data_IF_536809633615
#
_entry.id   IF_536809633615
#
_cell.length_a   1.000
_cell.length_b   1.000
_cell.length_c   1.000
_cell.angle_alpha   90.00
_cell.angle_beta   90.00
_cell.angle_gamma   90.00
#
_symmetry.space_group_name_H-M   'P 1'
#
loop_
_entity.id
_entity.type
_entity.pdbx_description
1 polymer ?
#
# COMPACT_ATOMS: atom_id res chain seq x y z
N UNK A 1 -4.95 -23.76 -21.90
CA UNK A 1 -4.41 -23.06 -21.04
C UNK A 1 -3.85 -23.27 -19.73
N UNK A 2 -4.45 -23.66 -18.80
CA UNK A 2 -3.40 -24.43 -17.60
C UNK A 2 -2.72 -26.00 -17.79
N UNK A 3 -2.92 -26.86 -18.90
CA UNK A 3 -2.10 -27.92 -19.25
C UNK A 3 -0.55 -27.12 -19.76
N UNK A 4 -1.18 -26.34 -20.91
CA UNK A 4 0.07 -25.50 -21.76
C UNK A 4 1.25 -24.40 -20.37
N UNK A 5 0.72 -23.82 -19.75
CA UNK A 5 1.32 -23.35 -18.44
C UNK A 5 2.28 -24.37 -17.92
N UNK A 6 1.43 -25.39 -17.28
CA UNK A 6 2.06 -26.76 -16.58
C UNK A 6 3.23 -27.00 -17.29
N UNK A 7 3.18 -27.38 -18.39
CA UNK A 7 4.06 -27.92 -19.50
C UNK A 7 5.42 -27.07 -19.33
N UNK A 8 4.81 -25.75 -19.52
CA UNK A 8 5.62 -24.84 -19.70
C UNK A 8 6.91 -24.74 -18.46
N UNK A 9 6.05 -24.58 -17.23
CA UNK A 9 6.94 -25.14 -16.01
C UNK A 9 7.47 -26.15 -15.67
N UNK A 10 6.88 -27.02 -16.07
CA UNK A 10 7.97 -28.74 -16.03
C UNK A 10 9.09 -28.54 -17.69
N UNK A 11 8.95 -28.03 -18.35
CA UNK A 11 10.46 -27.84 -19.12
C UNK A 11 10.89 -27.08 -18.49
N UNK A 12 10.62 -25.92 -18.36
CA UNK A 12 11.77 -25.09 -17.48
C UNK A 12 12.39 -25.60 -16.24
N UNK A 13 11.31 -26.40 -15.67
CA UNK A 13 12.32 -26.98 -14.50
C UNK A 13 13.14 -28.10 -14.48
N UNK A 14 12.78 -28.79 -15.68
CA UNK A 14 13.91 -29.90 -16.25
C UNK A 14 14.93 -29.66 -16.76
N UNK A 15 14.95 -28.12 -17.12
CA UNK A 15 16.29 -27.96 -18.30
C UNK A 15 16.80 -27.08 -17.28
N UNK A 16 16.57 -26.42 -16.34
CA UNK A 16 16.91 -25.26 -15.24
C UNK A 16 16.92 -25.81 -14.05
N UNK A 17 16.16 -26.85 -13.66
CA UNK A 17 16.39 -27.65 -12.41
C UNK A 17 15.37 -26.51 -11.37
N UNK A 18 15.48 -26.74 -10.06
CA UNK A 18 14.72 -26.07 -9.12
C UNK A 18 15.63 -24.81 -8.86
N UNK A 19 14.62 -23.51 -9.75
CA UNK A 19 15.52 -22.25 -9.23
C UNK A 19 15.41 -21.32 -8.48
N UNK A 20 14.38 -22.30 -7.21
CA UNK A 20 13.66 -21.64 -6.74
C UNK A 20 14.10 -22.15 -5.24
N UNK A 21 15.44 -22.33 -4.60
CA UNK A 21 15.60 -23.03 -3.38
C UNK A 21 15.61 -22.05 -1.80
N UNK A 22 14.81 -22.39 -1.14
CA UNK A 22 14.68 -21.78 -0.07
C UNK A 22 15.38 -21.43 0.55
N UNK A 23 16.53 -22.66 1.02
CA UNK A 23 17.50 -22.71 1.15
C UNK A 23 18.61 -21.46 1.20
N UNK A 24 18.64 -21.25 -0.19
CA UNK A 24 19.54 -20.23 -1.25
C UNK A 24 18.61 -18.76 -0.67
N UNK A 25 17.49 -18.61 -0.63
CA UNK A 25 16.92 -17.59 -0.41
C UNK A 25 17.41 -17.01 1.32
N UNK A 26 16.95 -17.91 2.06
CA UNK A 26 17.14 -17.78 3.54
C UNK A 26 19.44 -17.70 3.52
N UNK A 27 19.99 -18.41 3.12
CA UNK A 27 21.22 -18.10 3.11
C UNK A 27 21.43 -16.65 2.31
N UNK A 28 21.11 -16.30 0.77
CA UNK A 28 21.33 -14.82 1.09
C UNK A 28 20.74 -13.76 1.65
N UNK A 29 19.47 -14.10 2.43
CA UNK A 29 18.97 -13.36 3.18
C UNK A 29 20.14 -13.14 4.71
N UNK A 30 20.70 -14.07 4.76
CA UNK A 30 21.83 -14.22 5.86
C UNK A 30 23.04 -14.05 5.82
N UNK A 31 23.36 -14.13 4.47
CA UNK A 31 24.96 -13.54 4.28
C UNK A 31 25.69 -12.49 4.56
N UNK A 32 24.97 -11.87 4.61
CA UNK A 32 25.51 -9.82 5.02
C UNK A 32 24.79 -9.04 5.37
N UNK A 33 24.34 -9.43 6.64
CA UNK A 33 23.38 -8.45 7.51
C UNK A 33 24.09 -6.88 7.66
N UNK A 34 25.15 -6.66 7.15
CA UNK A 34 26.01 -5.10 7.31
C UNK A 34 25.71 -4.61 5.83
N UNK A 35 25.13 -5.35 4.99
CA UNK A 35 25.13 -4.79 3.25
C UNK A 35 23.87 -4.41 3.27
N UNK A 36 22.86 -4.36 4.42
CA UNK A 36 21.31 -4.08 4.26
C UNK A 36 20.78 -2.82 4.92
N UNK A 37 21.21 -1.67 4.58
CA UNK A 37 20.62 -0.22 4.66
C UNK A 37 19.84 -0.41 4.76
N UNK A 38 18.35 -0.98 4.28
CA UNK A 38 17.30 -1.17 4.33
C UNK A 38 16.42 -1.67 5.81
N UNK A 39 16.99 -2.66 6.55
CA UNK A 39 16.63 -2.63 7.56
C UNK A 39 17.06 -2.14 9.17
N UNK A 40 18.50 -1.41 8.68
CA UNK A 40 18.46 0.07 9.32
C UNK A 40 17.46 1.09 9.40
N UNK A 41 17.09 1.12 8.40
CA UNK A 41 16.16 2.58 7.93
C UNK A 41 14.93 1.88 8.86
N UNK A 42 14.27 1.09 8.76
CA UNK A 42 13.22 0.42 9.51
C UNK A 42 13.35 0.79 10.89
N UNK A 43 14.57 0.68 11.48
CA UNK A 43 15.13 0.52 12.73
C UNK A 43 14.96 2.19 13.39
N UNK A 44 15.63 2.89 12.78
CA UNK A 44 15.45 4.27 12.53
C UNK A 44 13.91 5.16 12.33
N UNK A 45 13.01 4.35 11.95
CA UNK A 45 11.90 4.77 11.78
C UNK A 45 11.33 5.14 12.55
N UNK A 46 11.24 4.39 14.17
CA UNK A 46 11.08 4.30 15.47
C UNK A 46 11.20 5.49 16.20
N UNK A 47 12.42 6.45 15.57
CA UNK A 47 12.55 7.97 15.72
C UNK A 47 11.23 8.94 16.00
N UNK A 48 11.14 9.02 14.57
CA UNK A 48 9.63 9.72 14.04
C UNK A 48 8.77 8.70 14.91
N UNK A 49 8.29 7.83 15.21
CA UNK A 49 7.18 7.70 15.99
C UNK A 49 7.30 7.86 17.28
N UNK A 50 8.56 8.31 17.83
CA UNK A 50 8.30 8.57 19.10
C UNK A 50 8.54 10.21 19.01
N UNK A 51 8.93 10.86 17.85
CA UNK A 51 8.55 12.41 17.76
C UNK A 51 7.52 12.60 18.06
N UNK A 52 6.22 11.71 17.13
CA UNK A 52 5.05 11.90 17.04
C UNK A 52 4.29 11.99 18.31
N UNK A 53 4.61 10.64 18.90
CA UNK A 53 4.11 10.26 20.29
C UNK A 53 4.19 11.76 21.24
N UNK A 54 5.08 12.27 21.34
CA UNK A 54 6.27 13.27 22.47
C UNK A 54 5.51 14.61 21.74
N UNK A 55 5.05 15.20 20.47
CA UNK A 55 4.31 16.31 19.83
C UNK A 55 3.11 16.01 20.82
N UNK A 56 2.22 15.03 20.25
CA UNK A 56 0.67 14.54 21.05
C UNK A 56 0.98 15.18 22.74
N UNK A 57 1.58 14.49 23.19
CA UNK A 57 1.65 14.39 24.47
C UNK A 57 1.76 16.24 25.40
N UNK A 58 3.03 17.01 24.14
CA UNK A 58 3.36 18.30 24.85
C UNK A 58 2.52 18.86 24.12
N UNK A 59 1.27 18.82 23.28
CA UNK A 59 0.06 19.38 22.77
C UNK A 59 -1.23 19.38 23.79
N UNK A 60 -1.59 17.95 24.54
CA UNK A 60 -2.04 17.30 25.42
C UNK A 60 -1.89 18.56 26.64
N UNK A 61 -0.72 18.28 26.61
CA UNK A 61 -0.28 19.20 28.23
C UNK A 61 -0.11 20.92 28.19
N UNK A 62 -0.51 21.31 27.28
CA UNK A 62 -0.28 22.65 26.98
C UNK A 62 1.04 23.42 27.04
N UNK A 63 1.73 22.95 26.62
CA UNK A 63 3.27 22.59 26.66
C UNK A 63 3.71 23.44 25.53
N UNK A 64 3.04 23.06 24.38
CA UNK A 64 2.93 23.35 23.12
C UNK A 64 2.04 24.03 22.14
N UNK A 65 2.41 25.12 21.51
CA UNK A 65 1.05 25.98 20.50
C UNK A 65 1.10 24.66 19.41
N UNK A 66 -0.62 25.06 19.21
CA UNK A 66 -1.29 24.24 18.27
C UNK A 66 -0.48 24.20 16.82
N UNK A 67 0.07 25.39 16.44
CA UNK A 67 0.87 25.80 15.49
C UNK A 67 2.04 25.51 14.84
N UNK A 68 2.50 25.53 16.41
CA UNK A 68 4.25 24.96 16.60
C UNK A 68 4.15 23.58 16.47
N UNK A 69 3.32 22.91 16.99
CA UNK A 69 2.97 21.30 16.86
C UNK A 69 2.76 20.45 15.35
N UNK A 70 1.76 21.28 15.39
CA UNK A 70 1.51 21.25 13.58
C UNK A 70 2.74 21.31 12.68
N UNK A 71 3.79 22.17 13.08
CA UNK A 71 4.86 22.37 12.22
C UNK A 71 5.91 21.53 11.76
N UNK A 72 6.44 20.92 13.45
CA UNK A 72 6.59 20.03 13.49
C UNK A 72 7.00 19.20 13.05
N UNK A 73 5.07 18.50 13.13
CA UNK A 73 4.93 17.18 12.95
C UNK A 73 4.39 17.28 11.15
N UNK A 74 4.74 18.45 10.68
CA UNK A 74 4.66 18.30 9.12
C UNK A 74 6.06 17.86 8.66
N UNK A 75 7.11 18.74 9.21
CA UNK A 75 8.32 18.35 9.00
C UNK A 75 9.04 16.76 9.35
N UNK A 76 8.82 16.16 10.17
CA UNK A 76 8.85 15.11 10.94
C UNK A 76 7.95 13.80 9.58
N UNK A 77 6.78 14.57 9.07
CA UNK A 77 5.83 13.68 8.37
C UNK A 77 6.81 13.96 6.98
N UNK A 78 7.55 14.81 6.63
CA UNK A 78 8.48 14.84 5.61
C UNK A 78 9.65 14.02 5.28
N UNK A 79 10.17 14.04 6.55
CA UNK A 79 11.24 13.49 6.78
C UNK A 79 10.73 11.92 6.44
N UNK A 80 10.29 11.62 7.08
CA UNK A 80 9.78 10.02 7.15
C UNK A 80 9.88 9.46 5.64
N UNK A 81 8.92 10.49 4.64
CA UNK A 81 9.03 10.09 3.56
C UNK A 81 10.65 10.62 2.43
N UNK A 82 11.18 11.78 3.11
CA UNK A 82 12.24 11.93 1.89
C UNK A 82 14.26 11.19 2.09
N UNK A 83 13.84 11.10 3.97
CA UNK A 83 15.18 10.75 4.35
C UNK A 83 16.00 8.99 3.82
N UNK A 84 14.03 7.65 3.74
CA UNK A 84 14.70 7.06 3.09
C UNK A 84 14.91 6.70 1.87
N UNK A 85 13.95 8.06 0.98
CA UNK A 85 14.21 8.29 -0.24
C UNK A 85 15.69 8.76 -0.82
N UNK A 86 16.62 9.43 -0.40
CA UNK A 86 17.60 10.06 -0.24
C UNK A 86 18.83 8.91 -0.15
N UNK A 87 18.66 8.27 1.09
CA UNK A 87 19.67 7.51 1.65
C UNK A 87 19.74 6.41 0.61
N UNK A 88 18.68 5.35 0.43
CA UNK A 88 18.50 4.71 -1.15
C UNK A 88 19.75 5.55 -2.42
N UNK A 89 19.03 6.49 -2.63
CA UNK A 89 19.89 7.14 -3.24
C UNK A 89 21.16 7.14 -3.62
N UNK A 90 21.70 7.41 -2.67
CA UNK A 90 22.58 7.77 -2.17
C UNK A 90 23.67 6.06 -2.20
N UNK A 91 23.66 5.12 -1.12
CA UNK A 91 23.61 4.21 -0.84
C UNK A 91 23.46 3.04 -2.11
N UNK A 92 24.39 2.98 -2.95
CA UNK A 92 24.18 2.34 -4.38
C UNK A 92 24.25 0.32 -4.08
N UNK A 93 24.22 -0.15 -3.17
CA UNK A 93 24.38 -1.32 -2.50
C UNK A 93 23.63 -2.04 -2.28
N UNK A 94 21.98 -1.21 -2.28
CA UNK A 94 20.96 -1.13 -1.90
C UNK A 94 19.98 -2.02 -3.08
N UNK A 95 19.38 -3.41 -2.57
CA UNK A 95 18.68 -4.22 -3.77
C UNK A 95 17.30 -3.58 -4.18
N UNK A 96 16.64 -3.91 -4.66
CA UNK A 96 15.27 -2.88 -5.39
C UNK A 96 14.52 -3.47 -4.85
N UNK A 97 14.15 -4.59 -4.28
CA UNK A 97 13.55 -5.45 -3.57
C UNK A 97 13.41 -4.62 -1.89
N UNK A 98 14.81 -4.68 -1.81
CA UNK A 98 15.15 -4.32 -0.01
C UNK A 98 14.06 -2.86 -0.23
N UNK A 99 14.68 -1.63 -1.20
CA UNK A 99 14.13 -0.34 -1.38
C UNK A 99 13.15 -0.25 -1.46
N UNK A 100 12.07 -0.65 -2.20
CA UNK A 100 10.60 -1.32 -2.21
C UNK A 100 10.17 -1.74 -0.68
N UNK A 101 10.90 -2.34 0.04
CA UNK A 101 9.63 -2.89 1.20
C UNK A 101 10.22 -1.56 1.90
N UNK A 102 11.11 -0.99 2.24
CA UNK A 102 11.85 0.48 2.60
C UNK A 102 10.67 1.43 2.81
N UNK A 103 10.68 1.78 1.62
CA UNK A 103 9.83 2.67 1.07
C UNK A 103 8.33 2.43 1.50
N UNK A 104 7.29 1.50 1.40
CA UNK A 104 6.56 0.92 1.44
C UNK A 104 6.36 1.37 2.85
N UNK A 105 7.33 0.47 4.19
CA UNK A 105 6.96 0.51 5.61
C UNK A 105 7.19 2.15 5.84
N UNK A 106 8.02 3.00 5.12
CA UNK A 106 7.91 4.33 5.43
C UNK A 106 6.76 5.14 4.93
N UNK A 107 6.16 4.67 3.91
CA UNK A 107 4.68 5.06 3.38
C UNK A 107 3.78 5.29 4.31
N UNK A 108 3.41 3.73 4.83
CA UNK A 108 2.53 3.30 5.78
C UNK A 108 2.60 3.78 7.52
N UNK A 109 3.92 3.99 7.75
CA UNK A 109 3.96 4.95 8.82
C UNK A 109 3.88 6.64 8.49
N UNK A 110 4.10 7.32 7.66
CA UNK A 110 3.83 8.46 7.11
C UNK A 110 1.95 8.40 7.44
N UNK A 111 1.39 7.76 6.42
CA UNK A 111 0.04 7.56 6.59
C UNK A 111 -0.61 7.41 8.02
N UNK A 112 -0.08 6.41 8.43
CA UNK A 112 -0.59 6.37 9.78
C UNK A 112 -0.01 7.16 11.06
N UNK A 113 0.64 7.76 11.04
CA UNK A 113 1.57 9.09 11.89
C UNK A 113 0.36 10.47 11.58
N UNK A 114 0.10 10.58 10.26
CA UNK A 114 -0.60 11.69 9.71
C UNK A 114 -1.86 11.43 10.48
N UNK A 115 -2.76 10.48 9.84
CA UNK A 115 -3.85 9.75 10.82
C UNK A 115 -4.01 9.86 12.06
N UNK A 116 -3.01 9.35 12.78
CA UNK A 116 -2.64 10.19 14.63
C UNK A 116 -2.59 11.37 15.23
N UNK A 117 -2.07 12.01 14.51
CA UNK A 117 -1.88 13.55 14.48
C UNK A 117 -3.54 14.57 14.41
N UNK A 118 -4.07 14.05 13.05
CA UNK A 118 -4.88 14.45 12.74
C UNK A 118 -6.03 14.44 13.79
N UNK A 119 -6.47 12.87 13.61
CA UNK A 119 -7.85 12.90 15.00
C UNK A 119 -7.10 12.86 16.60
N UNK A 120 -6.25 12.90 16.84
CA UNK A 120 -5.82 13.71 18.12
C UNK A 120 -6.04 14.89 18.08
N UNK A 121 -5.71 15.83 16.87
CA UNK A 121 -6.13 17.25 16.56
C UNK A 121 -7.76 18.05 16.87
N UNK A 122 -8.34 16.68 16.29
CA UNK A 122 -9.85 17.10 16.42
C UNK A 122 -10.11 16.71 17.61
N UNK A 123 -9.97 15.84 18.20
CA UNK A 123 -10.15 15.26 19.86
C UNK A 123 -9.90 16.64 20.66
N UNK A 124 -8.24 16.92 20.53
CA UNK A 124 -8.14 18.91 21.06
C UNK A 124 -9.18 19.32 21.38
N UNK A 125 -9.75 20.07 19.57
CA UNK A 125 -10.75 20.80 19.20
C UNK A 125 -12.08 20.74 19.83
N UNK A 126 -12.45 19.42 19.45
CA UNK A 126 -14.10 19.04 20.57
C UNK A 126 -13.36 19.51 21.77
N UNK A 127 -12.74 19.05 22.69
CA UNK A 127 -12.36 19.28 24.25
C UNK A 127 -12.46 20.52 24.21
N UNK A 128 -11.75 21.73 23.88
CA UNK A 128 -11.47 22.96 23.99
C UNK A 128 -12.37 23.89 24.41
N UNK A 129 -13.89 23.59 23.88
CA UNK A 129 -15.18 24.80 24.51
C UNK A 129 -15.71 24.00 25.57
N UNK A 130 -15.78 22.65 26.02
CA UNK A 130 -16.66 21.82 26.90
C UNK A 130 -16.08 21.87 28.50
N UNK A 131 -14.65 22.49 28.66
CA UNK A 131 -14.09 22.63 30.07
C UNK A 131 -14.15 21.28 30.37
N UNK A 132 -12.48 20.81 30.94
CA UNK A 132 -12.06 19.65 31.32
C UNK A 132 -13.34 18.51 32.07
N UNK A 133 -14.15 18.94 32.57
CA UNK A 133 -14.59 18.15 33.60
C UNK A 133 -16.10 17.89 33.24
N UNK A 134 -16.92 17.96 32.07
CA UNK A 134 -18.20 17.34 31.88
C UNK A 134 -18.11 16.41 30.76
N UNK A 135 -16.92 16.67 29.98
CA UNK A 135 -16.58 15.34 28.86
C UNK A 135 -16.62 13.84 29.36
N UNK A 136 -16.41 13.69 30.53
CA UNK A 136 -16.13 12.83 31.07
C UNK A 136 -16.81 11.27 31.14
N UNK A 137 -18.52 11.79 30.76
CA UNK A 137 -19.53 10.82 31.16
C UNK A 137 -19.92 10.79 29.81
N UNK A 138 -20.07 11.41 28.94
CA UNK A 138 -20.87 11.31 27.82
C UNK A 138 -20.62 9.93 26.72
N UNK A 139 -21.03 8.98 26.40
CA UNK A 139 -21.07 8.22 25.71
C UNK A 139 -21.46 8.16 24.22
N UNK A 140 -22.26 9.65 23.81
CA UNK A 140 -22.62 9.82 22.71
C UNK A 140 -21.75 10.50 21.57
N UNK A 141 -20.45 10.92 22.15
CA UNK A 141 -19.56 11.75 21.03
C UNK A 141 -18.80 10.91 20.19
N UNK A 142 -18.85 9.64 20.35
CA UNK A 142 -18.02 8.71 19.77
C UNK A 142 -18.45 8.40 18.41
N UNK A 143 -19.91 8.87 17.83
CA UNK A 143 -20.52 8.45 16.85
C UNK A 143 -20.65 9.59 15.58
N UNK A 144 -20.41 10.76 16.06
CA UNK A 144 -20.28 11.78 14.84
C UNK A 144 -18.58 11.76 14.18
N UNK A 145 -17.73 11.38 14.79
CA UNK A 145 -16.18 11.14 14.35
C UNK A 145 -16.11 9.95 13.44
N UNK A 146 -17.24 8.99 13.24
CA UNK A 146 -16.99 8.03 12.61
C UNK A 146 -18.30 7.44 12.37
N UNK A 147 -18.92 7.44 10.85
CA UNK A 147 -19.64 7.79 9.94
C UNK A 147 -20.64 6.09 10.27
N UNK A 148 -21.58 6.53 10.37
CA UNK A 148 -23.17 5.68 10.42
C UNK A 148 -22.87 4.15 10.03
N UNK A 149 -21.92 3.60 9.87
CA UNK A 149 -21.79 2.31 8.93
C UNK A 149 -22.14 1.17 10.34
N UNK A 150 -22.85 0.04 9.61
CA UNK A 150 -23.95 -0.87 10.30
C UNK A 150 -22.87 -1.74 11.32
N UNK A 151 -22.15 -1.41 12.58
CA UNK A 151 -21.24 -1.82 12.92
C UNK A 151 -21.56 -1.81 14.85
N UNK A 152 -22.71 -1.76 15.00
CA UNK A 152 -23.59 -1.16 16.66
C UNK A 152 -23.20 -3.03 16.74
N UNK A 153 -23.30 -4.10 16.66
CA UNK A 153 -22.94 -4.60 17.31
C UNK A 153 -21.99 -5.65 17.96
N UNK A 154 -20.56 -4.60 17.19
CA UNK A 154 -19.41 -5.29 18.07
C UNK A 154 -18.79 -4.58 19.24
N UNK A 155 -19.77 -3.11 19.32
CA UNK A 155 -19.19 -2.64 20.88
C UNK A 155 -19.48 -2.63 22.66
N UNK A 156 -20.37 -4.02 22.18
CA UNK A 156 -21.04 -5.00 23.36
C UNK A 156 -19.64 -5.73 24.67
N UNK A 157 -18.67 -5.43 23.93
CA UNK A 157 -17.62 -6.28 24.63
C UNK A 157 -16.22 -5.41 24.82
N UNK A 158 -16.46 -4.20 25.26
CA UNK A 158 -15.26 -3.13 25.70
C UNK A 158 -15.34 -3.00 27.09
N UNK A 159 -14.31 -3.62 27.78
CA UNK A 159 -14.34 -3.64 28.96
C UNK A 159 -13.84 -2.28 29.72
N UNK A 160 -13.16 -1.40 28.95
CA UNK A 160 -12.92 -0.08 29.60
C UNK A 160 -12.75 1.25 28.12
N UNK A 161 -13.61 1.96 28.19
CA UNK A 161 -13.32 2.92 26.85
C UNK A 161 -12.52 3.61 27.07
N UNK A 162 -11.43 3.54 26.50
CA UNK A 162 -10.00 4.74 26.40
C UNK A 162 -10.42 6.05 25.92
N UNK A 163 -9.91 7.08 26.61
CA UNK A 163 -10.49 8.44 26.66
C UNK A 163 -9.40 9.02 25.99
N UNK A 164 -9.68 10.70 25.07
CA UNK A 164 -8.21 11.67 25.03
C UNK A 164 -8.14 12.48 26.91
N UNK A 165 -7.10 12.13 27.24
CA UNK A 165 -5.93 12.02 26.77
C UNK A 165 -4.94 10.80 26.93
N UNK A 166 -5.62 9.94 27.49
CA UNK A 166 -5.45 8.37 28.26
C UNK A 166 -5.02 7.68 27.02
N UNK A 167 -4.75 7.72 25.64
CA UNK A 167 -4.78 6.86 24.57
C UNK A 167 -2.87 7.60 24.31
N UNK A 168 -2.86 8.72 24.77
CA UNK A 168 -1.19 9.01 24.40
C UNK A 168 -0.24 8.18 24.56
N UNK A 169 -0.53 6.50 24.94
CA UNK A 169 0.19 5.77 25.41
C UNK A 169 1.58 5.01 24.35
N UNK A 170 2.66 4.70 24.69
CA UNK A 170 3.83 4.24 23.52
C UNK A 170 2.59 2.61 23.01
N UNK A 171 2.07 2.10 24.49
CA UNK A 171 1.39 0.47 23.71
C UNK A 171 0.41 1.25 22.72
N UNK A 172 -0.64 2.06 23.02
CA UNK A 172 -1.32 2.36 21.46
C UNK A 172 -0.98 2.57 20.45
N UNK A 173 -0.28 3.47 20.76
CA UNK A 173 0.98 4.48 19.28
C UNK A 173 1.01 2.87 18.45
N UNK A 174 1.92 2.11 18.90
CA UNK A 174 2.35 0.67 18.22
C UNK A 174 1.54 -0.53 18.00
N UNK A 175 0.54 -0.40 19.13
CA UNK A 175 -0.84 -1.10 18.96
C UNK A 175 -1.65 -0.73 17.10
N UNK A 176 -1.74 0.75 16.92
CA UNK A 176 -2.18 1.09 16.02
C UNK A 176 -1.19 0.95 14.54
N UNK A 177 0.19 1.09 15.05
CA UNK A 177 0.93 1.26 14.02
C UNK A 177 0.88 -0.46 13.42
N UNK A 178 0.84 -1.53 13.92
CA UNK A 178 1.00 -3.16 13.80
C UNK A 178 -0.35 -3.31 13.29
N UNK A 179 -1.84 -2.60 13.48
CA UNK A 179 -3.22 -3.21 13.22
C UNK A 179 -3.46 -2.72 11.82
N UNK A 180 -3.99 -3.57 11.03
CA UNK A 180 -3.62 -3.67 9.69
C UNK A 180 -5.23 -2.51 9.64
N UNK A 181 -4.96 -0.99 9.74
CA UNK A 181 -5.58 -0.28 9.13
C UNK A 181 -4.48 1.34 9.03
N UNK A 182 -5.18 2.12 8.25
CA UNK A 182 -4.40 3.63 8.06
C UNK A 182 -5.08 4.76 9.14
N UNK A 183 -6.35 4.50 9.52
CA UNK A 183 -7.20 5.17 10.07
C UNK A 183 -7.25 4.74 11.77
N UNK A 184 -6.38 6.14 12.24
CA UNK A 184 -6.22 5.91 13.82
C UNK A 184 -7.75 5.66 14.36
N UNK A 185 -8.26 5.67 15.46
CA UNK A 185 -9.09 5.21 16.34
C UNK A 185 -8.83 5.22 17.79
N UNK A 186 -9.20 5.61 18.44
CA UNK A 186 -9.14 5.54 20.59
C UNK A 186 -9.52 4.34 20.56
N UNK A 187 -10.51 3.33 20.38
CA UNK A 187 -10.65 2.19 20.44
C UNK A 187 -10.99 1.17 19.41
N UNK A 188 -10.32 0.53 18.72
CA UNK A 188 -10.23 -0.24 18.16
C UNK A 188 -10.82 -1.79 17.99
N UNK A 189 -12.17 -2.24 17.34
CA UNK A 189 -12.95 -2.97 17.62
C UNK A 189 -12.09 -4.45 17.70
N UNK A 190 -11.97 -5.61 19.19
CA UNK A 190 -11.58 -6.36 19.08
C UNK A 190 -12.18 -7.79 19.13
N UNK A 191 -11.40 -9.02 18.57
CA UNK A 191 -11.81 -10.21 18.91
C UNK A 191 -12.06 -10.83 20.06
N UNK A 192 -12.46 -11.67 20.44
CA UNK A 192 -12.51 -12.65 21.67
C UNK A 192 -11.18 -13.05 22.31
N UNK A 193 -10.56 -13.51 21.15
CA UNK A 193 -9.69 -14.96 20.95
C UNK A 193 -8.99 -14.41 19.30
N UNK A 194 -7.71 -15.09 20.20
CA UNK A 194 -7.02 -15.90 18.66
C UNK A 194 -7.21 -17.42 18.32
N UNK A 195 -7.29 -17.27 16.75
CA UNK A 195 -7.86 -18.81 16.49
C UNK A 195 -6.29 -18.89 15.95
N UNK A 196 -5.89 -19.92 16.51
CA UNK A 196 -4.60 -20.79 16.17
C UNK A 196 -4.54 -21.41 14.99
N UNK A 197 -5.57 -22.11 14.41
CA UNK A 197 -5.76 -23.14 13.33
C UNK A 197 -5.92 -22.17 12.00
N UNK A 198 -6.54 -20.96 12.36
CA UNK A 198 -6.68 -19.97 11.25
C UNK A 198 -5.43 -18.78 10.92
N UNK A 199 -4.53 -18.61 11.71
CA UNK A 199 -3.30 -18.54 12.01
C UNK A 199 -2.40 -18.87 11.08
N UNK A 200 -2.26 -20.40 11.71
CA UNK A 200 -1.23 -21.60 10.67
C UNK A 200 -1.45 -21.37 9.65
N UNK A 201 -2.98 -21.77 8.94
CA UNK A 201 -3.03 -21.52 7.67
C UNK A 201 -2.76 -20.21 7.02
N UNK A 202 -3.18 -18.97 7.09
CA UNK A 202 -2.73 -17.39 6.83
C UNK A 202 -1.02 -17.93 6.90
N UNK A 203 -0.73 -18.19 7.69
CA UNK A 203 0.62 -18.60 7.31
C UNK A 203 1.29 -18.98 6.31
N UNK A 204 0.74 -20.42 6.24
CA UNK A 204 1.30 -21.60 5.47
C UNK A 204 0.66 -21.05 3.82
N UNK A 205 -0.08 -20.30 3.83
CA UNK A 205 -0.93 -19.80 2.42
C UNK A 205 0.46 -18.33 2.30
N UNK A 206 0.61 -17.89 2.82
CA UNK A 206 1.68 -16.59 3.08
C UNK A 206 2.99 -16.72 2.37
N UNK A 207 3.82 -18.23 3.09
CA UNK A 207 4.73 -18.67 2.41
C UNK A 207 4.71 -19.51 1.23
N UNK A 208 3.19 -20.46 0.68
CA UNK A 208 3.42 -20.84 -0.35
C UNK A 208 2.98 -19.66 -1.64
N UNK A 209 2.67 -18.61 -1.20
CA UNK A 209 2.55 -17.43 -2.73
C UNK A 209 3.22 -17.30 -2.88
N UNK A 210 4.45 -16.33 -1.33
CA UNK A 210 6.02 -16.18 -1.45
C UNK A 210 6.79 -17.04 -2.60
N UNK A 211 6.54 -18.26 -2.62
CA UNK A 211 7.06 -19.00 -3.66
C UNK A 211 6.95 -19.45 -4.76
N UNK A 212 5.53 -19.11 -5.00
CA UNK A 212 5.07 -19.05 -6.22
C UNK A 212 5.28 -17.72 -6.83
N UNK A 213 5.22 -16.86 -6.11
CA UNK A 213 5.47 -15.57 -7.29
C UNK A 213 6.67 -15.74 -7.55
N UNK A 214 7.91 -15.83 -6.15
CA UNK A 214 8.80 -16.01 -6.75
C UNK A 214 9.56 -16.79 -8.28
N UNK A 215 8.81 -18.30 -8.52
CA UNK A 215 8.92 -19.24 -8.79
C UNK A 215 8.12 -18.56 -10.19
N UNK A 216 7.14 -18.26 -10.54
CA UNK A 216 6.58 -17.39 -11.33
C UNK A 216 7.64 -16.31 -12.34
N UNK A 217 8.11 -15.49 -11.22
CA UNK A 217 9.60 -14.19 -11.29
C UNK A 217 10.56 -15.14 -12.79
N UNK A 218 10.84 -16.37 -12.24
CA UNK A 218 12.08 -17.14 -12.55
C UNK A 218 11.68 -17.41 -13.74
N UNK A 219 11.16 -18.39 -13.54
CA UNK A 219 10.52 -19.50 -14.52
C UNK A 219 9.62 -18.93 -16.09
N UNK A 220 9.20 -17.89 -16.20
CA UNK A 220 8.30 -17.22 -16.70
C UNK A 220 7.96 -15.80 -17.02
N UNK A 221 8.21 -14.92 -16.10
CA UNK A 221 8.38 -13.37 -16.17
C UNK A 221 9.79 -12.48 -16.80
N UNK A 222 11.28 -13.28 -16.29
CA UNK A 222 12.26 -13.43 -16.86
C UNK A 222 12.67 -13.43 -18.42
N UNK A 223 12.09 -15.35 -18.69
CA UNK A 223 12.59 -15.57 -20.07
C UNK A 223 11.71 -14.85 -20.57
N UNK A 224 10.46 -14.20 -21.02
CA UNK A 224 9.87 -13.38 -21.65
C UNK A 224 10.08 -12.18 -21.80
N UNK A 225 10.84 -11.42 -20.88
CA UNK A 225 11.60 -10.13 -20.77
C UNK A 225 12.55 -10.01 -21.08
N UNK A 226 13.56 -11.16 -21.54
CA UNK A 226 14.75 -11.68 -21.58
C UNK A 226 14.54 -11.73 -23.32
N UNK A 227 13.53 -12.13 -24.02
CA UNK A 227 12.92 -12.30 -25.22
C UNK A 227 12.55 -10.94 -26.03
N UNK A 228 11.93 -10.05 -25.45
CA UNK A 228 11.39 -9.07 -25.44
C UNK A 228 11.95 -7.95 -26.13
N UNK A 229 13.62 -7.88 -25.37
CA UNK A 229 14.43 -7.07 -25.47
C UNK A 229 15.16 -6.44 -27.04
N UNK A 230 15.64 -7.70 -27.66
CA UNK A 230 15.86 -7.64 -29.09
C UNK A 230 14.90 -6.99 -30.27
N UNK A 231 13.72 -6.96 -29.98
CA UNK A 231 13.17 -5.85 -31.03
C UNK A 231 12.87 -4.76 -30.30
N UNK A 232 13.17 -4.22 -29.24
CA UNK A 232 13.23 -2.58 -29.49
C UNK A 232 13.88 -1.54 -29.72
N UNK A 233 15.04 -2.22 -30.85
CA UNK A 233 16.26 -1.57 -31.32
C UNK A 233 15.32 -1.00 -32.74
N UNK A 234 14.38 -2.02 -33.58
CA UNK A 234 13.68 -1.55 -34.25
C UNK A 234 12.51 -0.49 -34.36
N UNK A 235 11.84 -0.80 -33.26
CA UNK A 235 10.58 0.35 -33.09
C UNK A 235 8.92 -0.20 -34.23
N UNK A 236 8.99 -1.40 -34.46
CA UNK A 236 8.22 -2.31 -35.13
C UNK A 236 6.81 -2.08 -34.33
N UNK A 237 5.64 -1.21 -34.04
CA UNK A 237 4.64 -1.59 -33.09
C UNK A 237 4.10 -2.82 -33.21
N UNK A 238 4.12 -3.68 -34.33
CA UNK A 238 3.23 -4.88 -34.20
C UNK A 238 4.38 -5.61 -33.32
N UNK A 239 5.88 -5.52 -33.24
CA UNK A 239 6.54 -6.34 -32.43
C UNK A 239 5.58 -5.87 -30.73
N UNK A 240 5.80 -4.63 -30.84
CA UNK A 240 5.53 -4.08 -29.25
C UNK A 240 4.35 -4.15 -28.82
N UNK A 241 3.36 -4.63 -29.78
CA UNK A 241 2.17 -5.11 -28.72
C UNK A 241 1.86 -6.65 -28.73
N UNK A 242 2.99 -7.22 -29.61
CA UNK A 242 2.83 -8.37 -29.38
C UNK A 242 3.95 -9.08 -28.27
N UNK A 243 4.99 -8.23 -27.50
CA UNK A 243 5.57 -8.34 -26.82
C UNK A 243 4.63 -7.33 -25.17
N UNK A 244 4.02 -6.76 -25.56
CA UNK A 244 3.00 -6.28 -24.85
C UNK A 244 2.32 -7.75 -23.82
N UNK A 245 1.53 -8.02 -25.45
CA UNK A 245 0.33 -9.37 -25.09
C UNK A 245 1.05 -10.67 -24.46
N UNK A 246 2.37 -10.65 -24.16
CA UNK A 246 2.90 -11.80 -23.93
C UNK A 246 3.49 -11.54 -22.53
N UNK A 247 3.52 -9.98 -22.11
CA UNK A 247 4.26 -9.90 -20.72
C UNK A 247 2.43 -9.73 -19.96
N UNK A 248 1.71 -9.28 -20.43
CA UNK A 248 0.37 -8.88 -20.07
C UNK A 248 -0.39 -10.64 -19.17
N UNK A 249 -0.20 -11.42 -19.63
CA UNK A 249 -0.58 -12.28 -18.84
C UNK A 249 0.09 -13.00 -17.07
N UNK A 250 1.63 -12.68 -17.54
CA UNK A 250 2.38 -13.24 -16.29
C UNK A 250 2.32 -12.27 -15.03
N UNK A 251 2.47 -11.19 -15.65
CA UNK A 251 2.28 -9.57 -15.16
C UNK A 251 0.62 -9.70 -14.43
N UNK A 252 0.16 -10.44 -15.02
CA UNK A 252 -1.49 -9.96 -14.31
C UNK A 252 -1.30 -11.43 -13.27
N UNK A 253 -1.05 -12.62 -13.49
CA UNK A 253 -1.21 -13.84 -12.27
C UNK A 253 0.03 -13.18 -11.77
N UNK A 254 1.21 -12.70 -11.39
CA UNK A 254 1.94 -12.02 -10.21
C UNK A 254 1.19 -10.74 -9.64
N UNK A 255 0.17 -9.82 -10.15
CA UNK A 255 -0.65 -8.99 -9.69
C UNK A 255 -1.88 -9.62 -8.78
N UNK A 256 -2.30 -10.55 -9.20
CA UNK A 256 -3.64 -11.53 -8.54
C UNK A 256 -2.54 -12.41 -7.62
N UNK A 257 -1.55 -13.11 -7.29
CA UNK A 257 -0.69 -13.38 -6.16
C UNK A 257 -0.79 -12.57 -5.76
N UNK A 258 -0.12 -11.67 -5.88
CA UNK A 258 0.05 -10.41 -4.72
C UNK A 258 -1.14 -9.95 -3.90
N UNK A 259 -1.89 -9.47 -4.68
CA UNK A 259 -2.88 -9.09 -4.08
C UNK A 259 -3.86 -10.21 -3.58
N UNK A 260 -3.80 -11.39 -3.35
CA UNK A 260 -4.21 -12.30 -2.75
C UNK A 260 -3.30 -12.68 -1.29
N UNK A 261 -1.81 -12.71 -1.52
CA UNK A 261 -1.07 -12.99 -0.43
C UNK A 261 -1.12 -11.46 0.62
N UNK A 262 -0.83 -10.57 -0.09
CA UNK A 262 -1.06 -8.94 1.15
C UNK A 262 -2.46 -8.78 1.40
N UNK A 263 -3.52 -8.56 0.81
CA UNK A 263 -4.95 -8.23 1.25
C UNK A 263 -5.18 -9.12 1.61
N UNK A 264 -5.92 -10.66 1.47
CA UNK A 264 -6.27 -11.72 1.94
C UNK A 264 -5.13 -12.26 2.96
N UNK A 265 -4.19 -12.75 2.94
CA UNK A 265 -3.46 -14.09 4.01
C UNK A 265 -2.86 -12.79 4.85
N UNK A 266 -1.93 -12.41 4.29
CA UNK A 266 -1.20 -11.56 5.19
C UNK A 266 -1.95 -10.19 6.41
N UNK A 267 -2.51 -10.00 5.78
CA UNK A 267 -3.64 -8.34 6.66
C UNK A 267 -4.74 -9.22 7.28
N UNK A 268 -4.92 -10.19 7.18
CA UNK A 268 -5.57 -11.45 7.93
C UNK A 268 -4.87 -12.14 9.09
N UNK A 269 -3.69 -12.58 8.80
CA UNK A 269 -2.93 -13.05 9.58
C UNK A 269 -2.27 -11.96 10.94
N UNK A 270 -2.23 -10.82 10.22
CA UNK A 270 -2.28 -10.01 11.34
C UNK A 270 -3.14 -9.45 12.36
N UNK A 271 -4.11 -9.28 11.18
CA UNK A 271 -5.17 -8.97 12.46
C UNK A 271 -5.70 -9.77 13.29
N UNK A 272 -5.47 -11.02 13.08
CA UNK A 272 -6.04 -12.55 13.91
C UNK A 272 -4.91 -12.39 14.80
N UNK A 273 -3.68 -12.17 14.71
CA UNK A 273 -2.26 -11.91 16.08
C UNK A 273 -2.86 -10.92 16.68
N UNK A 274 -3.35 -9.67 16.42
CA UNK A 274 -3.34 -8.09 16.97
C UNK A 274 -4.86 -8.57 17.47
N UNK A 275 -5.33 -9.40 17.47
CA UNK A 275 -7.14 -9.34 17.63
C UNK A 275 -7.99 -8.51 16.91
N UNK A 276 -7.86 -7.93 16.31
CA UNK A 276 -8.01 -7.09 15.48
C UNK A 276 -9.20 -7.40 15.14
N UNK A 277 -10.93 -6.50 14.75
CA UNK A 277 -12.22 -6.91 14.43
C UNK A 277 -12.79 -6.42 12.61
N UNK A 278 -12.21 -5.38 12.26
CA UNK A 278 -12.53 -4.70 11.07
C UNK A 278 -11.67 -5.14 9.96
N UNK A 279 -12.12 -6.29 9.64
CA UNK A 279 -11.33 -7.24 8.14
C UNK A 279 -11.88 -7.21 7.41
N UNK A 280 -12.27 -5.79 6.56
CA UNK A 280 -13.35 -5.65 5.49
C UNK A 280 -11.79 -4.45 5.05
N UNK A 281 -11.04 -5.82 4.00
CA UNK A 281 -9.86 -4.96 3.43
C UNK A 281 -10.24 -4.75 2.23
N UNK A 282 -10.81 -5.58 1.20
CA UNK A 282 -11.48 -5.01 -0.03
C UNK A 282 -12.74 -6.20 0.15
N UNK A 283 -13.73 -5.21 -1.10
CA UNK A 283 -14.67 -5.85 -1.65
C UNK A 283 -14.67 -6.82 -3.23
N UNK A 284 -15.49 -6.93 -3.85
CA UNK A 284 -16.08 -8.23 -4.60
C UNK A 284 -15.35 -7.06 -5.72
N UNK A 285 -14.30 -6.58 -6.15
CA UNK A 285 -13.66 -5.58 -7.00
C UNK A 285 -13.68 -6.66 -8.56
N UNK A 286 -13.61 -7.54 -8.45
CA UNK A 286 -13.26 -8.75 -9.65
C UNK A 286 -14.38 -8.64 -10.25
N UNK A 287 -15.80 -8.33 -9.55
CA UNK A 287 -17.04 -7.21 -10.44
C UNK A 287 -17.35 -6.06 -10.77
N UNK A 288 -16.10 -5.42 -11.11
CA UNK A 288 -16.55 -3.96 -10.79
C UNK A 288 -16.87 -3.44 -12.53
N UNK A 289 -18.30 -2.83 -12.68
CA UNK A 289 -18.65 -2.84 -13.84
C UNK A 289 -17.69 -1.12 -14.51
N UNK A 290 -16.67 -0.50 -13.20
CA UNK A 290 -16.38 0.68 -13.48
C UNK A 290 -15.15 1.10 -12.67
N UNK A 291 -14.09 1.59 -13.12
CA UNK A 291 -12.91 1.85 -12.59
C UNK A 291 -12.99 2.66 -11.84
N UNK A 292 -14.20 3.26 -11.15
CA UNK A 292 -14.31 3.79 -9.60
C UNK A 292 -14.57 2.71 -9.01
N UNK A 293 -15.64 1.87 -9.58
CA UNK A 293 -15.85 0.92 -8.24
C UNK A 293 -14.84 0.28 -7.88
N UNK A 294 -14.03 -0.47 -9.05
CA UNK A 294 -12.57 -1.10 -8.53
C UNK A 294 -11.59 -0.58 -7.79
N UNK A 295 -11.29 0.95 -8.10
CA UNK A 295 -10.36 1.54 -6.88
C UNK A 295 -10.80 1.51 -5.53
N UNK A 296 -12.25 1.64 -5.41
CA UNK A 296 -13.04 2.22 -4.03
C UNK A 296 -13.17 0.76 -3.55
N UNK A 297 -13.32 -0.37 -4.32
CA UNK A 297 -12.98 -1.79 -3.20
C UNK A 297 -11.77 -2.70 -3.36
N UNK A 298 -11.06 -2.33 -4.05
CA UNK A 298 -9.74 -3.22 -4.35
C UNK A 298 -8.91 -2.95 -3.20
N UNK A 299 -9.00 -1.67 -2.36
CA UNK A 299 -7.69 -1.52 -1.33
C UNK A 299 -8.87 -0.60 -0.64
N UNK A 300 -9.68 -1.10 0.02
CA UNK A 300 -10.29 -0.49 1.34
C UNK A 300 -9.67 0.81 2.41
N UNK A 301 -8.80 0.16 2.66
CA UNK A 301 -8.03 0.84 3.99
C UNK A 301 -7.96 1.61 3.10
N UNK A 302 -6.73 1.91 2.35
CA UNK A 302 -6.06 3.00 1.16
C UNK A 302 -7.37 4.15 1.30
N UNK A 303 -8.49 3.57 0.62
CA UNK A 303 -9.43 4.00 -0.12
C UNK A 303 -10.17 5.23 1.16
N UNK A 304 -10.39 4.49 2.45
CA UNK A 304 -10.94 4.96 3.89
C UNK A 304 -9.91 5.95 4.25
N UNK A 305 -8.93 6.18 4.12
CA UNK A 305 -7.97 6.95 5.09
C UNK A 305 -7.79 8.58 3.83
N UNK A 306 -7.79 7.96 2.48
CA UNK A 306 -8.12 9.09 1.27
C UNK A 306 -9.33 9.35 1.37
N UNK A 307 -10.72 9.28 1.94
CA UNK A 307 -11.82 9.36 2.14
C UNK A 307 -12.03 10.40 3.17
N UNK A 308 -11.03 10.24 4.61
CA UNK A 308 -10.95 10.44 5.75
C UNK A 308 -10.48 11.89 5.46
N UNK A 309 -9.21 11.75 5.10
CA UNK A 309 -7.89 12.81 5.51
C UNK A 309 -7.58 14.01 4.23
N UNK A 310 -8.57 13.31 2.92
CA UNK A 310 -7.90 14.34 1.75
C UNK A 310 -9.23 14.58 1.30
N UNK A 311 -10.67 13.79 0.88
CA UNK A 311 -11.28 13.93 0.16
C UNK A 311 -12.36 14.97 1.15
N UNK A 312 -12.63 14.49 2.18
CA UNK A 312 -13.19 15.81 3.22
C UNK A 312 -13.43 16.72 3.48
N UNK A 313 -11.98 16.85 3.62
CA UNK A 313 -11.68 18.48 4.27
C UNK A 313 -11.48 19.45 2.96
N UNK A 314 -11.33 18.47 1.79
CA UNK A 314 -11.58 19.73 0.43
C UNK A 314 -12.57 19.68 0.38
N UNK A 315 -14.20 18.45 0.29
CA UNK A 315 -15.32 19.70 0.28
C UNK A 315 -15.75 20.31 1.25
N UNK A 316 -14.87 20.31 2.80
CA UNK A 316 -15.35 21.30 3.41
C UNK A 316 -14.91 22.35 3.38
N UNK A 317 -13.56 22.69 2.35
CA UNK A 317 -12.93 23.74 1.93
C UNK A 317 -13.88 24.62 0.76
N UNK A 318 -14.83 23.90 0.33
CA UNK A 318 -15.79 24.38 -0.78
C UNK A 318 -15.02 24.09 -2.03
N UNK A 319 -14.37 22.65 -1.92
CA UNK A 319 -13.84 21.96 -3.44
C UNK A 319 -15.29 21.28 -4.02
N UNK A 320 -15.52 21.37 -5.62
CA UNK A 320 -16.17 19.95 -6.04
C UNK A 320 -15.70 18.75 -5.35
N UNK A 321 -16.87 18.06 -5.73
CA UNK A 321 -16.87 16.20 -5.62
C UNK A 321 -15.79 15.83 -6.61
N UNK A 322 -15.72 16.25 -7.78
CA UNK A 322 -15.38 15.92 -8.65
C UNK A 322 -13.66 16.30 -8.38
N UNK A 323 -13.60 17.32 -8.03
CA UNK A 323 -11.93 18.14 -7.83
C UNK A 323 -11.37 17.06 -6.52
N UNK A 324 -11.87 16.82 -5.59
CA UNK A 324 -11.77 16.23 -4.56
C UNK A 324 -11.24 14.74 -4.68
N UNK A 325 -12.44 14.04 -5.77
CA UNK A 325 -11.85 12.64 -6.46
C UNK A 325 -10.62 12.93 -7.35
N UNK A 326 -10.50 14.11 -8.25
CA UNK A 326 -9.42 14.00 -8.87
C UNK A 326 -8.07 13.99 -8.01
N UNK A 327 -7.89 15.10 -6.89
CA UNK A 327 -7.21 15.01 -6.06
C UNK A 327 -6.62 13.82 -5.18
N UNK A 328 -7.48 13.00 -4.84
CA UNK A 328 -7.27 11.51 -4.10
C UNK A 328 -6.42 10.84 -5.29
N UNK A 329 -7.16 11.30 -6.41
CA UNK A 329 -6.27 9.97 -7.49
C UNK A 329 -5.11 10.30 -7.51
N UNK A 330 -4.48 11.45 -7.96
CA UNK A 330 -2.92 12.35 -7.86
C UNK A 330 -2.28 11.97 -6.99
N UNK A 331 -2.68 11.98 -6.05
CA UNK A 331 -2.28 11.57 -4.85
C UNK A 331 -2.04 10.02 -5.05
N UNK A 332 -2.84 9.44 -5.14
CA UNK A 332 -2.73 7.71 -5.35
C UNK A 332 -1.72 7.30 -6.58
N UNK A 333 -1.78 7.95 -7.80
CA UNK A 333 -0.20 8.45 -8.79
C UNK A 333 0.22 8.41 -8.09
N UNK A 334 0.88 9.54 -7.18
CA UNK A 334 2.10 9.95 -6.59
C UNK A 334 2.92 9.19 -5.91
N UNK A 335 2.08 7.73 -5.06
CA UNK A 335 2.29 7.24 -4.00
C UNK A 335 3.18 5.75 -5.02
N UNK A 336 1.97 5.52 -6.39
CA UNK A 336 2.18 3.98 -7.01
C UNK A 336 4.02 4.60 -7.86
N UNK A 337 3.94 5.70 -8.02
CA UNK A 337 5.17 6.13 -9.11
C UNK A 337 6.41 6.30 -7.65
N UNK A 338 5.94 6.69 -6.62
CA UNK A 338 7.04 6.45 -5.23
C UNK A 338 7.40 5.10 -5.09
N UNK A 339 6.66 4.38 -5.06
CA UNK A 339 6.84 3.06 -4.51
C UNK A 339 7.82 1.94 -5.62
N UNK A 340 7.16 2.11 -6.80
CA UNK A 340 7.65 1.45 -8.03
C UNK A 340 9.00 1.89 -8.41
N UNK A 341 8.78 3.74 -9.11
CA UNK A 341 9.94 4.18 -10.03
C UNK A 341 11.55 4.41 -9.07
N UNK A 342 10.65 4.54 -7.31
CA UNK A 342 12.18 5.25 -6.46
C UNK A 342 12.93 3.73 -6.68
N UNK A 343 12.13 2.75 -6.13
CA UNK A 343 13.15 1.20 -5.76
C UNK A 343 14.21 1.42 -7.08
N UNK A 344 13.56 1.67 -8.22
CA UNK A 344 13.93 1.16 -9.17
C UNK A 344 15.36 2.25 -9.95
N UNK A 345 15.10 3.47 -9.26
CA UNK A 345 15.69 4.45 -9.17
C UNK A 345 15.88 5.45 -10.36
N UNK A 346 14.99 4.98 -11.48
CA UNK A 346 14.18 5.63 -12.84
C UNK A 346 12.87 6.25 -12.47
N UNK A 347 12.96 7.76 -11.93
CA UNK A 347 12.17 8.49 -12.06
C UNK A 347 11.64 9.06 -13.75
N UNK A 348 10.59 8.21 -14.11
CA UNK A 348 9.87 8.23 -15.41
C UNK A 348 8.43 8.92 -15.72
N UNK A 349 8.02 9.10 -14.36
CA UNK A 349 6.60 9.16 -14.36
C UNK A 349 5.44 8.55 -14.87
N UNK A 350 6.03 6.78 -14.93
CA UNK A 350 5.11 6.37 -16.50
C UNK A 350 3.99 5.23 -15.29
N UNK A 351 4.04 5.07 -14.24
CA UNK A 351 3.01 4.54 -13.56
C UNK A 351 2.16 6.26 -12.96
N UNK A 352 2.49 7.21 -13.04
CA UNK A 352 2.04 8.62 -12.50
C UNK A 352 1.08 8.57 -13.83
N UNK A 353 1.43 8.24 -15.21
CA UNK A 353 0.55 8.74 -16.28
C UNK A 353 -0.07 7.66 -16.92
N UNK A 354 0.14 6.40 -16.44
CA UNK A 354 -0.59 5.50 -16.90
C UNK A 354 -2.34 5.57 -15.74
N UNK A 355 -1.99 5.77 -14.78
CA UNK A 355 -2.91 6.18 -13.48
C UNK A 355 -3.74 7.50 -14.12
N UNK A 356 -3.37 8.60 -14.28
CA UNK A 356 -3.39 9.91 -14.73
C UNK A 356 -4.73 9.42 -15.84
N UNK A 357 -4.32 8.70 -16.69
CA UNK A 357 -4.77 8.65 -18.10
C UNK A 357 -6.24 7.42 -17.82
N UNK A 358 -6.52 6.65 -16.63
CA UNK A 358 -7.76 6.42 -16.25
C UNK A 358 -8.43 6.83 -15.53
N UNK A 359 -8.42 8.35 -15.15
CA UNK A 359 -9.83 9.34 -14.80
C UNK A 359 -10.32 9.52 -15.57
N UNK A 360 -9.74 10.26 -17.64
CA UNK A 360 -11.00 10.50 -18.24
C UNK A 360 -11.61 9.13 -18.54
N UNK A 361 -10.62 7.85 -18.91
CA UNK A 361 -11.55 6.79 -19.24
C UNK A 361 -12.50 6.62 -18.26
N UNK A 362 -12.21 6.38 -16.80
CA UNK A 362 -13.81 6.32 -15.73
C UNK A 362 -14.85 7.05 -16.40
N UNK A 363 -14.88 8.56 -16.75
CA UNK A 363 -15.75 9.30 -16.84
C UNK A 363 -15.97 8.58 -18.40
N UNK A 364 -15.46 8.50 -19.47
CA UNK A 364 -16.32 8.01 -20.68
C UNK A 364 -16.74 7.15 -19.98
N UNK A 365 -15.97 5.92 -20.17
CA UNK A 365 -16.89 4.33 -20.06
C UNK A 365 -17.70 4.50 -19.11
N UNK A 366 -17.78 5.25 -17.66
CA UNK A 366 -18.71 4.74 -17.06
C UNK A 366 -20.44 5.61 -17.55
N UNK A 367 -19.93 6.19 -18.65
CA UNK A 367 -21.16 7.04 -19.26
C UNK A 367 -21.76 6.03 -20.15
N UNK A 368 -21.10 5.66 -20.64
CA UNK A 368 -21.47 4.47 -22.11
C UNK A 368 -21.19 3.02 -22.10
N UNK A 369 -20.41 2.49 -20.96
CA UNK A 369 -19.99 0.64 -20.82
C UNK A 369 -20.80 0.59 -19.69
N UNK A 370 -21.82 -0.27 -19.23
CA UNK A 370 -22.28 -0.89 -17.93
C UNK A 370 -22.39 -2.76 -18.36
N UNK A 371 -22.53 -2.88 -16.74
CA UNK A 371 -22.99 -4.41 -16.77
C UNK A 371 -21.58 -5.47 -16.75
N UNK A 372 -21.63 -6.80 -18.17
CA UNK A 372 -21.43 -6.95 -18.43
C UNK A 372 -19.58 -6.43 -18.97
N UNK A 373 -20.17 -5.56 -20.31
CA UNK A 373 -19.55 -5.06 -21.01
C UNK A 373 -18.61 -4.18 -19.84
N UNK A 374 -19.45 -3.45 -18.92
CA UNK A 374 -17.89 -2.59 -18.15
C UNK A 374 -17.01 -3.42 -17.23
N UNK A 375 -17.50 -5.06 -16.70
CA UNK A 375 -16.60 -5.07 -16.28
C UNK A 375 -15.85 -5.69 -16.89
N UNK A 376 -15.90 -6.45 -18.19
CA UNK A 376 -15.04 -7.04 -19.06
C UNK A 376 -14.01 -5.68 -19.48
N UNK A 377 -14.22 -4.26 -19.48
CA UNK A 377 -13.41 -3.03 -20.13
C UNK A 377 -12.42 -2.63 -18.74
N UNK A 378 -12.93 -3.07 -17.55
CA UNK A 378 -12.07 -2.99 -16.51
C UNK A 378 -10.92 -3.99 -16.21
N UNK A 379 -11.84 -5.69 -16.42
CA UNK A 379 -10.44 -6.55 -16.64
C UNK A 379 -9.53 -6.52 -17.94
N UNK A 380 -9.86 -5.16 -19.05
CA UNK A 380 -8.76 -4.84 -19.57
C UNK A 380 -7.76 -4.22 -19.63
N UNK A 381 -8.48 -2.72 -18.69
CA UNK A 381 -7.69 -1.86 -17.53
C UNK A 381 -6.37 -2.34 -16.87
N UNK A 382 -7.27 -3.26 -16.05
CA UNK A 382 -6.01 -3.96 -15.17
C UNK A 382 -5.30 -4.74 -15.61
N UNK A 383 -5.20 -5.16 -16.58
CA UNK A 383 -4.48 -6.35 -17.12
C UNK A 383 -3.67 -6.01 -18.34
N UNK A 384 -3.92 -4.75 -19.06
CA UNK A 384 -2.85 -4.34 -19.53
C UNK A 384 -2.30 -3.02 -19.49
N UNK A 385 -3.09 -2.51 -18.60
CA UNK A 385 -2.22 -1.07 -17.51
C UNK A 385 -0.76 -1.38 -17.20
N UNK A 386 -1.29 -2.35 -16.18
CA UNK A 386 0.36 -2.26 -15.25
C UNK A 386 1.27 -3.10 -16.36
N UNK A 387 1.10 -4.00 -16.95
CA UNK A 387 1.76 -4.43 -18.23
C UNK A 387 2.28 -3.49 -19.23
N UNK A 388 1.92 -2.23 -19.59
CA UNK A 388 2.16 -1.25 -20.17
C UNK A 388 3.73 -0.87 -19.81
N UNK A 389 3.02 -0.31 -17.96
CA UNK A 389 3.72 0.50 -17.54
C UNK A 389 5.02 -0.41 -17.44
N UNK A 390 4.98 -1.66 -16.61
CA UNK A 390 6.08 -2.75 -16.80
C UNK A 390 6.84 -2.67 -18.18
N UNK A 391 6.61 -2.47 -19.12
CA UNK A 391 7.61 -2.55 -20.15
C UNK A 391 8.04 -1.70 -20.91
N UNK A 392 7.47 -0.46 -20.28
CA UNK A 392 7.70 0.91 -20.42
C UNK A 392 9.20 1.27 -19.61
N UNK A 393 9.25 0.77 -18.40
CA UNK A 393 10.38 0.01 -17.58
C UNK A 393 11.24 -0.47 -17.75
N UNK A 394 11.07 -1.23 -18.03
CA UNK A 394 11.52 -2.65 -18.65
C UNK A 394 12.62 -2.01 -20.34
N UNK A 395 12.34 -1.31 -21.06
CA UNK A 395 12.91 -0.38 -22.29
C UNK A 395 13.66 0.38 -21.95
N UNK A 396 13.23 1.27 -20.56
CA UNK A 396 14.32 2.37 -19.99
C UNK A 396 15.67 2.29 -19.56
N UNK A 397 15.41 0.83 -18.66
CA UNK A 397 16.55 -0.06 -18.28
C UNK A 397 17.02 -0.64 -19.19
N UNK A 398 17.23 -0.74 -20.18
CA UNK A 398 17.77 -1.18 -21.64
C UNK A 398 18.36 -0.27 -21.89
N UNK A 399 17.73 0.85 -22.39
CA UNK A 399 18.40 2.05 -22.90
C UNK A 399 19.39 2.53 -21.84
N UNK A 400 19.25 2.31 -20.61
CA UNK A 400 19.49 2.76 -19.57
C UNK A 400 21.49 2.28 -19.62
N UNK A 401 21.61 0.72 -19.85
CA UNK A 401 22.25 -0.02 -19.90
C UNK A 401 23.30 -0.01 -21.26
N UNK A 402 22.58 -0.27 -21.83
CA UNK A 402 23.46 -0.15 -23.48
C UNK A 402 24.50 1.30 -23.24
N UNK A 403 23.69 2.59 -22.40
CA UNK A 403 24.89 3.91 -22.88
C UNK A 403 25.92 3.83 -21.73
N UNK A 404 25.69 3.30 -20.42
CA UNK A 404 26.77 2.92 -19.68
C UNK A 404 27.86 1.74 -20.44
N UNK A 405 27.66 0.97 -21.38
CA UNK A 405 28.70 -0.01 -21.92
C UNK A 405 29.49 0.86 -22.88
N UNK A 406 28.40 1.47 -23.45
CA UNK A 406 29.05 2.22 -24.93
C UNK A 406 29.91 3.82 -24.19
N UNK A 407 29.83 4.10 -22.89
CA UNK A 407 30.18 5.17 -22.42
C UNK A 407 31.63 4.96 -21.54
#
# INVERSE_FOLDING_TARGET
>A
MILTHTHMVFENLITYGILVDPVQIIAFALSDPNTWPSSYLIIVSNIFIIIALHIERSLSALAMSEKMGYTIQMINLGAILLIPLIVLKVLTTSTAVGSAMVLTVHSIIFMKLYSYHEVNRWLREEWAPLGLKSAMKQPGITSCVFGNDESNSYWNNIDQVITYPDNLTIRDIYYFLLAPTLCYQMNFPKSSKVRIRFLLRRLFEMIFLIHLFVGLIQQWVLPVTRKSMMPFVEMKLTIIIHQLLLLAIPNHFMWLIFFHGFFHSTLNFIAELMRFGDRRFYRDWWNSETLTYFWSNSNIIFHKWCMRHVYRPLVEMGYSKWEGQTFVFVLSALYHEYLLAAPLNMFRLWVFLEMMLQVPMAWILSKYVRGLYGNAVVWICIILGPALVMHMYIHDYYVFQERKVNA
#
